data_IF_875284660572
#
_entry.id   IF_875284660572
#
_cell.length_a   1.000
_cell.length_b   1.000
_cell.length_c   1.000
_cell.angle_alpha   90.00
_cell.angle_beta   90.00
_cell.angle_gamma   90.00
#
_symmetry.space_group_name_H-M   'P 1'
#
loop_
_entity.id
_entity.type
_entity.pdbx_description
1 polymer ?
#
# COMPACT_ATOMS: atom_id res chain seq x y z
N UNK A 1 0.42 -37.94 -10.66
CA UNK A 1 1.63 -37.33 -11.36
C UNK A 1 1.80 -36.18 -10.54
N UNK A 2 2.37 -36.01 -9.73
CA UNK A 2 3.00 -34.75 -8.94
C UNK A 2 3.20 -33.57 -9.61
N UNK A 3 2.29 -33.12 -9.63
CA UNK A 3 3.29 -32.25 -10.62
C UNK A 3 4.05 -31.23 -9.38
N UNK A 4 5.14 -31.16 -9.91
CA UNK A 4 6.30 -30.67 -8.48
C UNK A 4 6.20 -28.84 -8.91
N UNK A 5 5.04 -28.05 -8.23
CA UNK A 5 4.98 -26.47 -8.24
C UNK A 5 6.01 -26.00 -6.85
N UNK A 6 7.19 -26.70 -6.80
CA UNK A 6 7.95 -26.56 -5.61
C UNK A 6 8.74 -25.71 -6.63
N UNK A 7 9.41 -25.87 -8.08
CA UNK A 7 10.77 -25.54 -8.26
C UNK A 7 10.37 -24.09 -9.03
N UNK A 8 9.08 -23.72 -9.25
CA UNK A 8 8.50 -22.46 -10.27
C UNK A 8 8.92 -21.23 -9.19
N UNK A 9 7.76 -21.50 -8.31
CA UNK A 9 7.95 -20.39 -7.31
C UNK A 9 9.10 -20.18 -6.33
N UNK A 10 9.87 -21.23 -6.18
CA UNK A 10 10.94 -20.88 -5.61
C UNK A 10 11.98 -19.86 -6.28
N UNK A 11 12.51 -20.41 -7.77
CA UNK A 11 12.94 -19.20 -8.63
C UNK A 11 12.46 -17.98 -8.59
N UNK A 12 11.40 -17.63 -8.71
CA UNK A 12 10.54 -16.46 -8.61
C UNK A 12 10.90 -15.64 -7.24
N UNK A 13 11.22 -16.39 -6.47
CA UNK A 13 11.58 -15.99 -4.98
C UNK A 13 12.37 -15.08 -4.89
N UNK A 14 13.46 -15.78 -5.47
CA UNK A 14 15.04 -15.76 -5.57
C UNK A 14 15.13 -14.55 -6.47
N UNK A 15 14.68 -14.47 -7.37
CA UNK A 15 14.61 -12.87 -8.42
C UNK A 15 14.16 -11.71 -7.81
N UNK A 16 12.56 -11.44 -7.13
CA UNK A 16 12.29 -10.54 -6.09
C UNK A 16 12.54 -9.97 -5.34
N UNK A 17 13.22 -10.86 -4.12
CA UNK A 17 14.48 -10.35 -3.47
C UNK A 17 15.55 -10.32 -3.37
N UNK A 18 16.02 -10.63 -4.69
CA UNK A 18 17.42 -9.91 -4.83
C UNK A 18 17.22 -8.43 -5.92
N UNK A 19 15.98 -8.55 -6.76
CA UNK A 19 15.52 -7.10 -7.07
C UNK A 19 15.29 -6.20 -5.40
N UNK A 20 15.02 -6.13 -4.80
CA UNK A 20 14.39 -5.30 -3.34
C UNK A 20 15.93 -4.95 -3.08
N UNK A 21 17.08 -6.35 -2.79
CA UNK A 21 18.23 -5.93 -2.39
C UNK A 21 19.21 -4.80 -3.04
N UNK A 22 18.67 -4.88 -4.33
CA UNK A 22 19.39 -3.76 -5.28
C UNK A 22 18.75 -2.43 -5.71
N UNK A 23 17.83 -2.28 -4.95
CA UNK A 23 17.27 -0.97 -4.85
C UNK A 23 17.59 0.01 -3.53
N UNK A 24 18.03 -0.61 -2.99
CA UNK A 24 18.13 0.14 -1.57
C UNK A 24 19.42 1.03 -1.62
N UNK A 25 20.70 0.94 -2.72
CA UNK A 25 21.69 2.02 -3.06
C UNK A 25 20.77 3.38 -3.28
N UNK A 26 21.38 4.44 -2.68
CA UNK A 26 20.87 6.43 -3.06
C UNK A 26 20.78 5.89 -4.77
N UNK A 27 19.65 6.37 -5.38
CA UNK A 27 19.82 6.40 -6.76
C UNK A 27 19.33 8.22 -6.92
N UNK A 28 19.41 8.52 -8.31
CA UNK A 28 19.32 10.37 -8.50
C UNK A 28 18.03 10.32 -8.65
N UNK A 29 17.37 11.31 -7.95
CA UNK A 29 16.03 12.36 -8.26
C UNK A 29 15.83 12.57 -9.84
N UNK A 30 15.10 12.55 -10.72
CA UNK A 30 14.78 12.90 -11.74
C UNK A 30 13.25 13.51 -11.61
N UNK A 31 13.08 15.02 -11.90
CA UNK A 31 11.70 15.62 -12.26
C UNK A 31 11.53 15.48 -13.67
N UNK A 32 11.90 14.69 -14.20
CA UNK A 32 11.58 14.62 -16.11
C UNK A 32 10.01 13.63 -16.20
N UNK A 33 9.64 12.66 -15.22
CA UNK A 33 8.08 12.05 -15.16
C UNK A 33 7.86 12.74 -14.66
N UNK A 34 6.04 12.87 -14.94
CA UNK A 34 4.92 12.96 -14.36
C UNK A 34 3.98 12.28 -13.78
N UNK A 35 3.66 11.84 -12.45
CA UNK A 35 2.68 10.95 -11.99
C UNK A 35 1.28 11.46 -12.65
N UNK A 36 0.52 10.72 -13.22
CA UNK A 36 -0.63 11.11 -14.11
C UNK A 36 -1.63 11.82 -12.89
N UNK A 37 -2.54 12.89 -12.72
CA UNK A 37 -3.80 13.19 -12.71
C UNK A 37 -4.78 12.69 -12.94
N UNK A 38 -5.69 12.10 -12.63
CA UNK A 38 -6.82 11.69 -12.89
C UNK A 38 -8.04 11.94 -12.32
N UNK A 39 -8.82 12.29 -13.18
CA UNK A 39 -10.19 12.94 -12.08
C UNK A 39 -11.59 11.66 -12.52
N UNK A 40 -11.63 11.37 -11.52
CA UNK A 40 -13.19 10.12 -11.31
C UNK A 40 -14.22 11.36 -10.94
N UNK A 41 -14.30 12.49 -11.28
CA UNK A 41 -15.56 12.54 -11.10
C UNK A 41 -16.47 12.50 -12.51
N UNK A 42 -17.96 12.26 -12.35
CA UNK A 42 -18.68 11.78 -13.15
C UNK A 42 -18.46 10.39 -13.42
N UNK A 43 -17.98 9.54 -12.57
CA UNK A 43 -17.83 8.26 -13.03
C UNK A 43 -18.43 7.03 -14.08
N UNK A 44 -19.89 7.24 -13.07
CA UNK A 44 -20.53 6.45 -14.22
C UNK A 44 -20.99 6.58 -15.90
N UNK A 45 -20.71 8.07 -16.71
CA UNK A 45 -20.58 8.59 -17.46
C UNK A 45 -19.73 8.64 -18.18
N UNK A 46 -18.54 8.89 -17.75
CA UNK A 46 -16.90 8.58 -18.07
C UNK A 46 -15.91 7.17 -18.06
N UNK A 47 -16.68 6.33 -17.33
CA UNK A 47 -16.25 5.21 -17.29
C UNK A 47 -14.91 4.68 -18.04
N UNK A 48 -15.49 4.58 -19.11
CA UNK A 48 -14.66 4.33 -20.51
C UNK A 48 -13.15 5.09 -20.60
N UNK A 49 -13.56 6.67 -20.64
CA UNK A 49 -12.25 7.32 -20.80
C UNK A 49 -11.36 7.41 -19.21
N UNK A 50 -11.90 7.27 -18.35
CA UNK A 50 -11.15 6.86 -16.75
C UNK A 50 -10.69 5.45 -17.00
N UNK A 51 -11.17 4.50 -17.29
CA UNK A 51 -10.38 3.16 -17.65
C UNK A 51 -9.08 3.23 -18.60
N UNK A 52 -9.34 4.00 -19.62
CA UNK A 52 -7.97 4.05 -20.51
C UNK A 52 -7.16 5.30 -20.01
N UNK A 53 -7.29 6.14 -19.08
CA UNK A 53 -6.58 6.77 -18.52
C UNK A 53 -5.63 6.29 -17.14
N UNK A 54 -6.56 5.73 -16.43
CA UNK A 54 -5.93 4.38 -15.38
C UNK A 54 -5.07 3.76 -15.84
N UNK A 55 -5.55 2.40 -17.42
CA UNK A 55 -4.63 2.20 -17.54
C UNK A 55 -3.26 2.19 -18.01
N UNK A 56 -3.45 3.58 -18.91
CA UNK A 56 -2.14 3.51 -19.61
C UNK A 56 -0.93 4.62 -18.29
N UNK A 57 -1.57 4.55 -17.71
CA UNK A 57 -0.51 5.02 -16.16
C UNK A 57 -0.11 3.92 -15.18
N UNK A 58 -1.02 2.70 -15.20
CA UNK A 58 -0.55 1.50 -14.77
C UNK A 58 0.13 0.51 -15.56
N UNK A 59 0.19 0.54 -16.96
CA UNK A 59 0.82 0.03 -17.58
C UNK A 59 2.12 0.68 -17.99
N UNK A 60 2.91 1.85 -17.92
CA UNK A 60 3.68 3.07 -18.14
C UNK A 60 4.55 2.85 -16.63
N UNK A 61 3.92 3.69 -15.62
CA UNK A 61 4.31 3.46 -14.35
C UNK A 61 4.20 2.71 -12.92
N UNK A 62 2.85 2.39 -13.50
CA UNK A 62 2.20 1.85 -11.62
C UNK A 62 2.11 2.48 -10.73
N UNK A 63 1.81 4.11 -10.69
CA UNK A 63 1.51 5.04 -10.02
C UNK A 63 0.44 6.05 -10.41
N UNK A 64 -0.58 6.58 -10.12
CA UNK A 64 -1.29 7.80 -10.52
C UNK A 64 -1.43 8.40 -9.27
N UNK A 65 -2.32 9.23 -9.38
CA UNK A 65 -3.39 10.37 -8.59
C UNK A 65 -4.19 10.09 -9.05
N UNK A 66 -5.26 10.35 -8.10
CA UNK A 66 -6.66 10.63 -8.67
C UNK A 66 -7.20 11.88 -7.54
N UNK A 67 -8.37 12.45 -8.29
CA UNK A 67 -8.71 13.68 -7.68
C UNK A 67 -10.70 13.25 -7.56
N UNK A 68 -11.24 14.29 -7.22
CA UNK A 68 -12.60 13.95 -7.30
C UNK A 68 -13.53 12.66 -6.93
N UNK A 69 -12.52 12.12 -6.13
CA UNK A 69 -12.81 10.29 -5.71
C UNK A 69 -13.90 10.15 -5.24
N UNK A 70 -14.70 11.18 -4.56
CA UNK A 70 -16.05 11.19 -3.48
C UNK A 70 -15.45 11.27 -1.85
N UNK A 71 -14.35 10.88 -1.68
CA UNK A 71 -14.19 11.02 -0.31
C UNK A 71 -13.89 12.52 0.26
N UNK A 72 -14.92 13.23 0.85
CA UNK A 72 -15.20 14.81 1.43
C UNK A 72 -13.85 15.20 2.36
N UNK A 73 -12.98 15.74 1.62
CA UNK A 73 -12.01 16.48 2.61
C UNK A 73 -12.12 16.30 4.65
N UNK A 74 -13.27 16.74 4.91
CA UNK A 74 -13.66 16.65 6.32
C UNK A 74 -13.32 15.45 6.78
N UNK A 75 -13.54 14.41 6.14
CA UNK A 75 -13.57 12.86 6.30
C UNK A 75 -12.50 12.19 6.52
N UNK A 76 -11.05 13.07 5.51
CA UNK A 76 -9.84 12.70 5.53
C UNK A 76 -9.28 13.66 6.84
N UNK A 77 -9.47 14.44 6.93
CA UNK A 77 -8.79 15.17 8.01
C UNK A 77 -9.50 14.58 9.52
N UNK A 78 -10.66 14.33 9.60
CA UNK A 78 -11.01 12.96 10.60
C UNK A 78 -10.40 12.13 10.93
N UNK A 79 -10.09 11.36 9.71
CA UNK A 79 -8.88 10.18 10.51
C UNK A 79 -7.58 10.26 9.99
N UNK A 80 -6.64 11.75 9.81
CA UNK A 80 -5.71 12.02 10.37
C UNK A 80 -5.73 12.05 11.76
N UNK A 81 -6.56 12.70 12.28
CA UNK A 81 -6.78 13.60 13.23
C UNK A 81 -6.68 12.48 14.43
N UNK A 82 -7.81 11.41 13.97
CA UNK A 82 -7.91 9.97 15.07
C UNK A 82 -6.51 9.28 14.91
N UNK A 83 -6.06 9.65 13.58
CA UNK A 83 -4.24 8.82 13.36
C UNK A 83 -3.19 9.11 14.23
N UNK A 84 -3.63 10.97 14.68
CA UNK A 84 -2.50 11.55 15.35
C UNK A 84 -2.92 11.34 16.75
N UNK A 85 -3.85 11.55 16.97
CA UNK A 85 -4.61 11.36 18.62
C UNK A 85 -3.98 9.62 18.83
N UNK A 86 -4.05 8.70 18.03
CA UNK A 86 -3.88 7.39 18.06
C UNK A 86 -2.14 7.04 18.75
N UNK A 87 -1.03 7.92 17.81
CA UNK A 87 0.34 7.84 17.97
C UNK A 87 0.60 8.36 19.06
N UNK A 88 0.02 9.48 19.44
CA UNK A 88 0.31 10.57 20.80
C UNK A 88 0.17 9.66 22.09
N UNK A 89 -0.51 8.80 22.42
CA UNK A 89 -0.98 7.62 22.83
C UNK A 89 0.59 6.89 23.67
N UNK A 90 0.53 6.94 24.55
CA UNK A 90 2.15 6.30 25.34
C UNK A 90 2.20 5.06 24.64
N UNK A 91 2.99 4.42 25.18
CA UNK A 91 3.66 3.33 24.08
C UNK A 91 3.08 2.03 24.88
N UNK A 92 3.14 2.28 26.24
CA UNK A 92 2.15 1.07 27.16
C UNK A 92 0.48 1.22 26.74
N UNK A 93 -0.06 2.08 26.18
CA UNK A 93 -0.76 1.86 25.62
C UNK A 93 -1.16 1.38 24.27
N UNK A 94 -0.50 1.65 23.38
CA UNK A 94 0.20 1.43 22.25
C UNK A 94 0.11 -0.46 22.02
N UNK A 95 0.96 -0.78 22.81
CA UNK A 95 1.48 -1.82 23.23
C UNK A 95 0.30 -3.16 23.80
N UNK A 96 -1.04 -2.58 24.72
CA UNK A 96 -2.25 -3.48 24.39
C UNK A 96 -2.62 -3.82 23.16
N UNK A 97 -2.51 -3.46 21.70
CA UNK A 97 -3.29 -3.52 20.98
C UNK A 97 -2.45 -4.35 19.39
N UNK A 98 -1.06 -5.42 20.17
CA UNK A 98 0.05 -5.80 19.35
C UNK A 98 -0.19 -5.98 17.82
N UNK A 99 0.45 -6.00 16.96
CA UNK A 99 0.50 -6.97 15.72
C UNK A 99 0.00 -7.72 16.07
N UNK A 100 -0.97 -8.60 15.40
CA UNK A 100 -0.74 -10.04 14.86
C UNK A 100 -0.28 -10.45 13.64
N UNK A 101 0.82 -10.22 13.42
CA UNK A 101 1.95 -10.45 11.65
C UNK A 101 0.81 -10.96 10.65
N UNK A 102 0.42 -12.58 11.02
CA UNK A 102 -0.44 -13.44 10.45
C UNK A 102 -1.90 -12.73 9.69
N UNK A 103 -2.32 -11.84 10.64
CA UNK A 103 -3.36 -11.27 10.04
C UNK A 103 -3.62 -9.78 9.71
N UNK A 104 -2.71 -9.31 9.67
CA UNK A 104 -2.02 -7.79 9.28
C UNK A 104 -2.75 -6.91 10.25
N UNK A 105 -2.60 -6.94 11.37
CA UNK A 105 -3.86 -6.33 12.61
C UNK A 105 -3.49 -5.92 13.63
N UNK A 106 -3.11 -5.01 14.09
CA UNK A 106 -2.72 -4.00 15.55
C UNK A 106 -1.17 -3.47 15.57
N UNK A 107 -0.80 -3.39 16.12
CA UNK A 107 0.44 -1.92 16.50
C UNK A 107 1.64 -2.55 16.73
N UNK A 108 2.44 -2.09 15.56
CA UNK A 108 3.88 -1.86 15.47
C UNK A 108 4.64 -0.90 15.46
N UNK A 109 6.04 -1.17 16.15
CA UNK A 109 7.32 0.24 16.11
C UNK A 109 8.62 -0.29 15.44
N UNK A 110 9.07 0.38 14.56
CA UNK A 110 10.59 -0.51 13.90
C UNK A 110 10.72 -1.76 13.59
N UNK A 111 9.57 -2.46 13.71
CA UNK A 111 9.61 -4.10 13.13
C UNK A 111 9.53 -4.44 11.46
N UNK A 112 9.38 -3.37 10.66
CA UNK A 112 9.64 -3.75 9.59
C UNK A 112 11.00 -3.51 8.81
N UNK A 113 11.69 -5.13 8.87
CA UNK A 113 13.18 -4.45 8.04
C UNK A 113 13.35 -4.88 6.77
N UNK A 114 14.02 -3.97 5.77
CA UNK A 114 13.62 -3.86 4.83
C UNK A 114 14.88 -5.08 3.68
N UNK A 115 14.81 -5.80 3.14
CA UNK A 115 16.42 -6.28 2.26
C UNK A 115 17.00 -5.83 1.57
N UNK A 116 16.40 -4.66 1.29
CA UNK A 116 17.17 -3.20 0.57
C UNK A 116 18.02 -2.45 1.30
N UNK A 117 17.66 -2.57 2.73
CA UNK A 117 18.84 -1.28 3.92
C UNK A 117 19.33 -2.57 4.57
N UNK A 118 18.57 -3.27 4.70
CA UNK A 118 18.97 -4.19 6.16
C UNK A 118 18.82 -3.64 7.70
N UNK A 119 18.10 -2.48 7.56
CA UNK A 119 17.57 -1.70 8.67
C UNK A 119 15.94 -1.45 8.81
N UNK A 120 15.28 -1.08 9.73
CA UNK A 120 14.64 -1.32 10.33
C UNK A 120 13.99 0.04 10.18
N UNK A 121 12.79 0.30 9.32
CA UNK A 121 12.11 1.43 8.90
C UNK A 121 11.65 2.56 10.14
N UNK A 122 12.35 3.75 9.85
CA UNK A 122 11.87 4.87 11.02
C UNK A 122 10.72 4.93 11.11
N UNK A 123 9.51 3.87 11.68
CA UNK A 123 8.28 4.74 11.52
C UNK A 123 7.58 3.54 12.48
N UNK A 124 6.45 4.08 13.18
CA UNK A 124 5.55 2.90 13.74
C UNK A 124 4.09 3.19 12.89
N UNK A 125 3.51 1.89 12.97
CA UNK A 125 1.75 1.49 12.09
C UNK A 125 1.05 1.12 12.66
N UNK A 126 -0.11 1.40 12.88
CA UNK A 126 -1.32 0.59 13.21
C UNK A 126 -2.28 -0.16 12.06
N UNK A 127 -2.24 -1.14 11.49
CA UNK A 127 -3.50 -2.08 10.88
C UNK A 127 -4.68 -2.70 11.12
N UNK A 128 -5.67 -1.84 10.56
CA UNK A 128 -7.16 -2.45 10.87
C UNK A 128 -7.46 -3.17 9.91
N UNK A 129 -7.77 -4.36 10.12
CA UNK A 129 -8.12 -5.65 9.32
C UNK A 129 -9.42 -5.87 10.27
N UNK A 130 -10.68 -5.34 9.38
CA UNK A 130 -11.92 -5.41 9.62
C UNK A 130 -12.57 -6.51 10.85
N UNK A 131 -12.28 -7.73 9.95
CA UNK A 131 -12.84 -8.89 10.73
C UNK A 131 -11.90 -9.53 12.13
N UNK A 132 -10.76 -8.76 12.03
CA UNK A 132 -9.94 -9.50 13.14
C UNK A 132 -9.92 -8.40 14.37
N UNK A 133 -10.40 -7.16 13.99
CA UNK A 133 -10.12 -5.91 15.57
C UNK A 133 -11.04 -6.53 16.61
N UNK A 134 -12.56 -6.78 16.53
CA UNK A 134 -13.08 -6.97 17.61
C UNK A 134 -12.63 -8.47 18.06
N UNK A 135 -12.86 -9.72 17.61
CA UNK A 135 -12.17 -11.01 18.33
C UNK A 135 -10.75 -10.99 19.18
N UNK A 136 -10.11 -9.63 18.37
CA UNK A 136 -8.70 -10.11 18.88
C UNK A 136 -8.32 -9.02 20.08
N UNK A 137 -9.69 -7.81 20.31
CA UNK A 137 -9.53 -7.17 20.85
C UNK A 137 -8.58 -5.73 21.08
N UNK A 138 -8.32 -5.69 19.55
CA UNK A 138 -7.37 -4.70 18.83
C UNK A 138 -7.76 -3.22 19.19
N UNK A 139 -9.23 -3.01 19.41
CA UNK A 139 -9.86 -1.39 19.46
C UNK A 139 -9.25 -0.87 20.46
N UNK A 140 -8.62 0.41 20.48
CA UNK A 140 -8.37 1.56 21.66
C UNK A 140 -9.78 1.31 22.22
N UNK A 141 -9.87 1.55 23.69
CA UNK A 141 -11.27 1.93 24.79
C UNK A 141 -11.61 3.03 24.31
N UNK A 142 -12.92 3.25 24.24
CA UNK A 142 -13.87 4.36 23.99
C UNK A 142 -13.17 5.63 25.30
N UNK A 143 -12.65 5.39 26.32
CA UNK A 143 -11.83 5.95 27.26
C UNK A 143 -11.03 7.01 26.99
N UNK A 144 -9.70 6.48 25.98
CA UNK A 144 -8.43 6.34 25.62
C UNK A 144 -8.29 7.43 24.58
N UNK A 145 -9.55 6.53 23.51
CA UNK A 145 -9.78 7.53 22.29
C UNK A 145 -11.39 7.26 21.21
N UNK A 146 -11.78 8.32 22.10
CA UNK A 146 -13.67 8.40 21.85
C UNK A 146 -13.85 8.62 20.27
N UNK A 147 -14.64 8.00 19.91
CA UNK A 147 -14.77 7.83 18.27
C UNK A 147 -14.17 7.07 17.24
N UNK A 148 -12.66 6.88 17.78
CA UNK A 148 -11.88 6.31 16.87
C UNK A 148 -12.41 5.12 16.46
N UNK A 149 -13.18 4.15 16.22
CA UNK A 149 -13.50 2.68 16.00
C UNK A 149 -14.18 3.42 14.45
N UNK A 150 -15.11 4.24 14.91
CA UNK A 150 -16.94 4.49 14.12
C UNK A 150 -16.05 5.59 13.08
N UNK A 151 -15.28 6.62 13.51
CA UNK A 151 -14.25 7.10 12.19
C UNK A 151 -13.40 6.87 11.39
N UNK A 152 -12.64 5.54 12.11
CA UNK A 152 -11.66 4.65 11.22
C UNK A 152 -12.76 3.62 10.09
N UNK A 153 -13.54 2.88 10.54
CA UNK A 153 -14.40 2.40 9.73
C UNK A 153 -15.03 2.77 9.06
N UNK A 154 -15.58 4.29 9.05
CA UNK A 154 -16.45 4.83 8.15
C UNK A 154 -15.78 5.35 6.84
N UNK A 155 -14.17 5.75 7.33
CA UNK A 155 -13.32 6.14 6.34
C UNK A 155 -12.52 4.93 5.73
N UNK A 156 -12.56 3.84 5.75
CA UNK A 156 -11.78 2.40 5.50
C UNK A 156 -13.14 2.35 4.60
N UNK A 157 -14.35 2.36 4.68
CA UNK A 157 -15.47 2.02 4.02
C UNK A 157 -15.64 2.65 2.47
N UNK A 158 -15.08 3.96 3.03
CA UNK A 158 -14.97 5.27 1.72
C UNK A 158 -13.69 4.88 0.63
N UNK A 159 -12.16 4.44 1.31
CA UNK A 159 -11.31 4.40 0.55
C UNK A 159 -11.47 3.20 0.33
N UNK A 160 -12.75 1.49 0.70
CA UNK A 160 -12.89 0.74 -0.63
C UNK A 160 -13.84 0.40 -1.47
N UNK A 161 -14.92 1.76 -1.34
CA UNK A 161 -15.79 2.13 -2.47
C UNK A 161 -14.87 2.67 -3.42
N UNK A 162 -14.14 3.65 -3.41
CA UNK A 162 -12.99 4.06 -3.95
C UNK A 162 -12.08 3.07 -4.99
N UNK A 163 -11.55 2.16 -4.25
CA UNK A 163 -10.63 1.26 -4.39
C UNK A 163 -11.72 0.57 -5.41
N UNK A 164 -12.94 -0.11 -5.19
CA UNK A 164 -13.98 -1.05 -6.25
C UNK A 164 -13.94 -0.13 -7.21
N UNK A 165 -14.22 1.37 -7.35
CA UNK A 165 -14.18 1.95 -8.57
C UNK A 165 -12.72 1.46 -9.70
N UNK A 166 -12.47 1.83 -8.91
CA UNK A 166 -10.77 1.80 -10.19
C UNK A 166 -10.43 0.43 -10.55
N UNK A 167 -10.88 -0.54 -9.44
CA UNK A 167 -10.96 -1.68 -9.75
C UNK A 167 -11.65 -2.70 -10.65
N UNK A 168 -12.87 -1.53 -11.11
CA UNK A 168 -13.66 -2.10 -12.15
C UNK A 168 -13.44 -1.75 -13.32
N UNK A 169 -12.55 -0.63 -13.29
CA UNK A 169 -11.89 -0.61 -14.94
C UNK A 169 -11.04 -1.08 -15.24
N UNK A 170 -10.39 -1.68 -14.55
CA UNK A 170 -9.04 -3.18 -14.74
C UNK A 170 -9.61 -4.20 -14.72
N UNK A 171 -11.39 -4.12 -14.46
CA UNK A 171 -11.71 -5.39 -14.79
C UNK A 171 -12.26 -5.53 -15.86
N UNK A 172 -13.10 -4.59 -16.46
CA UNK A 172 -13.30 -4.22 -17.71
C UNK A 172 -11.94 -4.17 -18.65
N UNK A 173 -10.99 -3.79 -18.57
CA UNK A 173 -10.00 -3.82 -19.38
C UNK A 173 -9.25 -5.11 -19.56
N UNK A 174 -9.30 -5.93 -18.83
CA UNK A 174 -8.91 -7.67 -18.44
C UNK A 174 -9.77 -8.72 -19.28
N UNK A 175 -11.15 -8.05 -19.29
CA UNK A 175 -12.01 -8.59 -19.80
C UNK A 175 -13.51 -9.48 -19.06
N UNK A 176 -12.90 -9.35 -17.87
CA UNK A 176 -13.76 -9.69 -16.54
C UNK A 176 -14.83 -8.87 -16.42
N UNK A 177 -16.15 -9.59 -15.99
CA UNK A 177 -17.20 -8.58 -15.72
C UNK A 177 -16.57 -7.39 -14.54
N UNK A 178 -17.49 -6.10 -14.78
CA UNK A 178 -17.01 -5.30 -14.05
C UNK A 178 -17.31 -5.14 -12.24
N UNK A 179 -18.09 -5.76 -12.07
CA UNK A 179 -17.67 -6.64 -10.75
C UNK A 179 -17.09 -7.64 -10.01
N UNK A 180 -16.24 -7.57 -10.83
CA UNK A 180 -15.36 -8.76 -10.49
C UNK A 180 -14.25 -8.79 -9.45
N UNK A 181 -13.73 -7.99 -9.15
CA UNK A 181 -13.01 -7.48 -8.16
C UNK A 181 -14.03 -7.49 -6.39
N UNK A 182 -15.01 -6.51 -7.03
CA UNK A 182 -15.76 -5.79 -5.75
C UNK A 182 -16.20 -7.43 -4.99
N UNK A 183 -16.64 -8.24 -5.68
CA UNK A 183 -16.90 -10.01 -5.36
C UNK A 183 -15.56 -10.86 -4.35
N UNK A 184 -14.67 -9.78 -4.88
CA UNK A 184 -13.80 -10.62 -4.37
C UNK A 184 -12.71 -9.58 -3.19
N UNK A 185 -13.75 -8.54 -3.04
CA UNK A 185 -12.85 -7.57 -1.94
C UNK A 185 -14.12 -7.49 -1.12
N UNK A 186 -15.27 -8.39 -0.97
CA UNK A 186 -16.47 -8.00 0.12
C UNK A 186 -16.18 -8.03 1.32
N UNK A 187 -16.67 -6.71 1.78
CA UNK A 187 -16.38 -6.54 3.44
C UNK A 187 -17.28 -7.13 4.57
N UNK A 188 -18.17 -8.11 3.23
CA UNK A 188 -19.11 -8.65 4.31
C UNK A 188 -18.77 -9.72 4.63
N UNK A 189 -18.09 -10.85 4.60
CA UNK A 189 -17.46 -11.94 4.57
C UNK A 189 -16.46 -11.99 5.68
N UNK A 190 -16.32 -12.94 6.24
CA UNK A 190 -14.91 -13.50 7.16
C UNK A 190 -13.54 -13.85 6.25
N UNK A 191 -13.52 -13.67 5.16
CA UNK A 191 -12.56 -13.79 4.08
C UNK A 191 -12.21 -12.62 3.91
N UNK A 192 -12.93 -11.03 4.37
CA UNK A 192 -12.00 -10.20 4.05
C UNK A 192 -10.96 -9.91 4.51
N UNK A 193 -10.10 -9.14 3.77
CA UNK A 193 -8.37 -8.83 4.31
C UNK A 193 -7.95 -7.42 3.56
N UNK A 194 -8.84 -6.85 3.32
CA UNK A 194 -8.46 -5.35 3.08
C UNK A 194 -8.14 -4.70 4.51
N UNK A 195 -7.10 -3.86 4.41
CA UNK A 195 -6.34 -3.38 5.31
C UNK A 195 -6.23 -1.97 5.71
N UNK A 196 -6.89 -0.94 6.38
CA UNK A 196 -6.77 0.34 6.86
C UNK A 196 -5.11 0.51 7.15
N UNK A 197 -4.11 1.28 6.78
CA UNK A 197 -3.00 1.22 7.94
C UNK A 197 -2.91 2.57 7.98
N UNK A 198 -2.28 2.97 9.02
CA UNK A 198 -2.36 4.26 9.64
C UNK A 198 -0.58 4.39 10.22
N UNK A 199 0.21 5.06 9.54
CA UNK A 199 1.33 5.16 9.44
C UNK A 199 1.84 6.97 10.26
N UNK A 200 2.94 6.66 10.95
CA UNK A 200 3.83 7.99 11.94
C UNK A 200 5.13 7.27 11.39
N UNK A 201 5.42 8.34 10.68
CA UNK A 201 6.84 8.80 10.69
C UNK A 201 7.51 9.58 11.57
N UNK A 202 8.75 8.36 12.12
CA UNK A 202 9.11 10.03 12.98
C UNK A 202 9.78 11.24 12.65
N UNK A 203 10.10 12.14 13.70
CA UNK A 203 11.04 13.71 13.07
C UNK A 203 11.97 13.33 12.51
N UNK A 204 12.24 13.97 11.71
CA UNK A 204 14.04 13.38 11.59
C UNK A 204 14.64 13.74 12.73
N UNK A 205 15.58 12.95 13.27
CA UNK A 205 16.69 12.87 14.06
C UNK A 205 18.10 13.64 13.86
N UNK A 206 18.31 14.72 13.95
CA UNK A 206 19.80 15.44 13.32
C UNK A 206 21.29 14.19 13.77
N UNK A 207 20.45 13.58 15.02
CA UNK A 207 21.83 12.54 15.26
C UNK A 207 21.51 11.45 14.57
N UNK A 208 20.64 11.42 13.63
CA UNK A 208 20.78 10.47 12.68
C UNK A 208 21.27 10.59 11.04
N UNK A 209 21.59 11.93 11.02
CA UNK A 209 21.27 12.75 9.64
C UNK A 209 22.96 11.98 8.46
N UNK A 210 23.52 11.25 9.56
CA UNK A 210 25.26 11.07 9.02
C UNK A 210 24.56 9.00 8.60
N UNK A 211 23.35 8.62 8.64
CA UNK A 211 23.22 7.52 8.56
C UNK A 211 22.28 7.32 7.05
N UNK A 212 22.83 6.75 6.44
CA UNK A 212 22.59 7.00 4.68
C UNK A 212 21.44 5.56 4.83
N UNK A 213 21.87 4.26 5.44
CA UNK A 213 20.76 3.39 5.54
C UNK A 213 19.83 3.38 6.40
N UNK A 214 19.29 4.21 7.07
CA UNK A 214 18.31 4.53 7.71
C UNK A 214 17.35 5.64 6.37
N UNK A 215 15.62 4.84 6.78
CA UNK A 215 14.85 5.31 6.11
C UNK A 215 13.68 5.36 6.76
N UNK A 216 12.69 6.37 6.31
CA UNK A 216 11.03 6.75 6.77
C UNK A 216 10.70 5.43 6.12
N UNK A 217 10.52 4.87 4.99
CA UNK A 217 10.08 3.02 4.27
C UNK A 217 11.64 2.92 3.17
N UNK A 218 11.77 2.26 3.50
CA UNK A 218 12.87 1.46 2.23
C UNK A 218 12.67 1.23 0.94
N UNK A 219 13.36 0.84 -0.05
CA UNK A 219 12.52 0.80 -1.19
C UNK A 219 11.82 -0.90 -1.06
N UNK A 220 10.76 -0.69 -1.59
CA UNK A 220 9.45 -2.05 -1.79
C UNK A 220 8.62 -2.17 -2.54
N UNK A 221 8.10 -3.20 -3.43
CA UNK A 221 6.89 -3.18 -3.72
C UNK A 221 5.48 -3.95 -2.53
N UNK A 222 4.38 -3.04 -3.17
CA UNK A 222 3.25 -3.92 -2.37
C UNK A 222 2.92 -5.01 -2.55
N UNK A 223 1.72 -6.20 -2.17
CA UNK A 223 1.38 -7.34 -2.50
C UNK A 223 -0.01 -7.45 -2.55
N UNK A 224 -0.77 -6.22 -2.40
CA UNK A 224 -1.92 -5.99 -2.37
C UNK A 224 -2.36 -5.72 -4.11
N UNK A 225 -3.45 -5.48 -4.49
CA UNK A 225 -4.10 -5.38 -5.77
C UNK A 225 -3.93 -3.58 -6.08
N UNK A 226 -4.25 -3.31 -4.98
CA UNK A 226 -4.26 -1.49 -5.42
C UNK A 226 -4.06 -0.76 -4.34
N UNK A 227 -3.39 -0.04 -3.77
CA UNK A 227 -3.13 0.70 -2.89
C UNK A 227 -3.33 2.24 -3.07
N UNK A 228 -4.59 2.60 -2.03
CA UNK A 228 -4.96 4.12 -1.75
C UNK A 228 -4.06 4.62 -0.68
N UNK A 229 -3.13 5.77 -1.26
CA UNK A 229 -2.28 6.14 -0.10
C UNK A 229 -2.86 7.66 0.01
N UNK A 230 -3.07 8.27 1.39
CA UNK A 230 -3.72 9.46 1.36
C UNK A 230 -2.60 9.96 2.51
N UNK A 231 -2.27 11.32 2.15
CA UNK A 231 -0.96 12.13 2.64
C UNK A 231 -1.62 13.54 2.69
N UNK A 232 -0.43 14.09 3.45
CA UNK A 232 -0.74 15.67 4.33
C UNK A 232 0.12 16.40 3.22
N UNK A 233 -0.63 17.71 2.63
CA UNK A 233 0.21 18.57 1.97
C UNK A 233 1.53 18.79 2.49
N UNK A 234 2.71 19.18 2.16
CA UNK A 234 4.17 19.80 2.87
C UNK A 234 4.69 18.46 3.70
N UNK A 235 3.92 17.46 3.45
CA UNK A 235 4.32 16.48 4.20
C UNK A 235 5.13 14.85 3.31
N UNK A 236 5.91 15.30 1.99
CA UNK A 236 6.68 14.60 1.06
C UNK A 236 7.78 13.54 1.61
N UNK A 237 8.49 13.03 0.49
CA UNK A 237 9.74 12.03 0.88
C UNK A 237 8.81 10.45 0.24
N UNK A 238 7.95 10.53 -0.66
CA UNK A 238 7.65 9.50 -1.47
C UNK A 238 8.19 9.48 -2.87
N UNK A 239 8.57 8.49 -3.30
CA UNK A 239 9.68 8.38 -4.66
C UNK A 239 8.95 7.23 -5.30
N UNK A 240 9.21 7.27 -6.41
CA UNK A 240 8.74 5.96 -6.95
C UNK A 240 9.98 5.88 -7.99
N UNK A 241 10.37 4.51 -8.35
CA UNK A 241 11.34 3.89 -9.56
C UNK A 241 10.32 3.31 -10.12
N UNK A 242 10.59 3.47 -11.62
CA UNK A 242 9.23 2.74 -12.74
C UNK A 242 10.26 2.17 -13.16
N UNK A 243 9.77 0.40 -13.53
CA UNK A 243 10.04 -0.54 -14.49
C UNK A 243 11.56 -0.35 -15.05
N UNK A 244 11.25 1.06 -16.14
CA UNK A 244 12.27 1.30 -17.08
C UNK A 244 13.23 1.71 -16.84
N UNK A 245 13.44 2.79 -15.51
CA UNK A 245 14.00 2.99 -14.77
C UNK A 245 15.03 2.35 -13.63
N UNK A 246 14.54 0.75 -13.55
CA UNK A 246 15.03 0.10 -12.46
C UNK A 246 16.68 0.49 -12.42
N UNK A 247 17.60 0.06 -13.76
CA UNK A 247 18.38 -0.02 -14.42
C UNK A 247 19.65 1.00 -13.18
N UNK A 248 18.76 2.33 -13.89
CA UNK A 248 20.09 3.84 -13.96
C UNK A 248 19.04 4.43 -12.45
N UNK A 249 18.54 3.31 -11.61
CA UNK A 249 18.06 4.07 -10.50
C UNK A 249 17.34 5.44 -10.18
N UNK A 250 16.64 5.86 -11.41
CA UNK A 250 15.88 6.79 -11.57
C UNK A 250 14.79 6.91 -10.39
N UNK A 251 14.59 7.79 -9.44
CA UNK A 251 13.70 8.08 -8.28
C UNK A 251 12.70 9.27 -8.74
N UNK A 252 11.53 9.38 -9.15
CA UNK A 252 10.82 10.56 -8.76
C UNK A 252 9.99 10.58 -8.06
N UNK A 253 9.73 11.79 -7.29
CA UNK A 253 9.63 12.35 -6.23
C UNK A 253 8.05 12.36 -6.67
N UNK A 254 6.75 11.79 -5.73
CA UNK A 254 5.48 11.98 -5.72
C UNK A 254 5.31 13.13 -4.85
N UNK A 255 4.59 14.09 -4.76
CA UNK A 255 4.18 15.40 -3.96
C UNK A 255 2.57 14.98 -3.47
N UNK A 256 2.47 15.09 -2.14
CA UNK A 256 1.28 15.03 -2.03
C UNK A 256 0.74 16.68 -2.05
N UNK A 257 -0.57 16.47 -2.23
CA UNK A 257 -1.62 17.89 -2.07
C UNK A 257 -2.95 17.65 -2.04
N UNK A 258 -3.48 18.34 -1.45
CA UNK A 258 -4.73 18.27 -0.77
C UNK A 258 -6.15 17.96 -2.03
N UNK A 259 -7.00 16.66 -1.07
CA UNK A 259 -8.06 16.43 -2.14
C UNK A 259 -7.23 15.90 -3.40
N UNK A 260 -6.06 14.54 -2.69
CA UNK A 260 -5.40 13.84 -3.68
C UNK A 260 -5.04 12.43 -3.25
N UNK A 261 -5.62 11.75 -3.74
CA UNK A 261 -5.12 9.86 -3.37
C UNK A 261 -3.86 9.61 -4.50
N UNK A 262 -2.95 9.22 -3.82
CA UNK A 262 -1.86 8.26 -4.71
C UNK A 262 -2.50 6.85 -4.32
N UNK A 263 -2.25 6.20 -6.04
CA UNK A 263 -2.82 5.27 -5.79
C UNK A 263 -1.46 4.69 -6.82
N UNK A 264 -1.39 3.20 -6.12
CA UNK A 264 -0.28 2.29 -7.15
C UNK A 264 -0.79 0.51 -7.02
N UNK A 265 -0.20 -0.04 -8.17
CA UNK A 265 -0.73 -1.33 -8.79
C UNK A 265 0.20 -1.72 -7.57
N UNK A 266 -0.46 -3.20 -6.80
CA UNK A 266 0.57 -4.16 -6.25
C UNK A 266 0.54 -5.33 -7.11
N UNK A 267 1.59 -6.14 -6.35
CA UNK A 267 2.37 -7.74 -7.20
C UNK A 267 0.88 -8.84 -7.24
N UNK A 268 0.03 -8.70 -6.37
CA UNK A 268 -1.00 -9.29 -6.61
C UNK A 268 -1.88 -8.76 -7.93
N UNK A 269 -2.17 -7.91 -7.94
CA UNK A 269 -2.93 -6.86 -9.40
C UNK A 269 -1.98 -7.34 -10.55
N UNK A 270 -0.42 -6.93 -10.67
CA UNK A 270 0.52 -7.48 -11.81
C UNK A 270 0.26 -8.85 -12.09
N UNK A 271 0.32 -9.96 -10.86
CA UNK A 271 0.41 -11.15 -11.15
C UNK A 271 -0.90 -11.53 -11.51
N UNK A 272 -2.59 -10.81 -10.97
CA UNK A 272 -3.88 -11.05 -11.47
C UNK A 272 -4.23 -10.69 -13.01
N UNK A 273 -3.01 -9.76 -13.88
CA UNK A 273 -3.17 -9.14 -15.24
C UNK A 273 -2.12 -9.74 -16.33
N UNK A 274 -1.97 -11.25 -15.67
CA UNK A 274 -0.65 -11.61 -16.39
C UNK A 274 0.75 -10.52 -16.63
N UNK A 275 0.94 -9.89 -15.90
CA UNK A 275 2.08 -8.66 -15.93
C UNK A 275 1.98 -7.13 -17.04
N UNK A 276 0.51 -7.26 -17.25
CA UNK A 276 0.46 -6.32 -18.27
C UNK A 276 0.25 -5.18 -16.98
N UNK A 277 -0.17 -5.32 -16.51
CA UNK A 277 -0.04 -3.72 -15.35
C UNK A 277 1.04 -3.96 -14.34
N UNK A 278 1.56 -3.04 -14.04
CA UNK A 278 2.98 -2.95 -12.96
C UNK A 278 3.25 -2.36 -12.04
N UNK A 279 3.59 -3.28 -10.92
CA UNK A 279 3.82 -3.37 -9.45
C UNK A 279 5.34 -2.34 -9.41
N UNK A 280 5.39 -1.34 -9.03
CA UNK A 280 6.57 -0.63 -9.00
C UNK A 280 7.19 -0.01 -7.78
N UNK A 281 8.56 -0.32 -7.27
CA UNK A 281 9.15 0.25 -6.34
C UNK A 281 9.05 1.57 -5.92
N UNK A 282 8.55 1.62 -4.53
CA UNK A 282 8.46 2.91 -4.08
C UNK A 282 9.52 3.29 -2.97
N UNK A 283 9.58 4.23 -2.24
CA UNK A 283 10.13 4.37 -0.58
C UNK A 283 9.97 5.55 -0.25
N UNK A 284 9.80 5.67 1.06
CA UNK A 284 10.06 7.22 1.47
C UNK A 284 11.61 7.48 2.26
N UNK A 285 11.82 8.52 1.61
CA UNK A 285 13.08 8.83 2.26
C UNK A 285 13.37 9.90 3.20
N UNK A 286 13.89 10.08 4.26
CA UNK A 286 14.05 10.80 5.05
C UNK A 286 14.07 12.06 4.43
N UNK A 287 13.79 13.41 5.09
CA UNK A 287 13.64 14.91 4.59
C UNK A 287 15.08 15.02 4.30
N UNK A 288 15.67 15.82 3.69
CA UNK A 288 16.37 16.80 3.31
C UNK A 288 16.55 18.25 3.85
N UNK A 289 17.86 19.02 3.97
CA UNK A 289 17.53 20.23 4.79
C UNK A 289 16.42 21.40 5.11
N UNK A 290 16.17 21.37 3.53
CA UNK A 290 15.28 22.20 3.49
C UNK A 290 13.56 21.65 3.11
N UNK A 291 13.60 20.36 3.48
CA UNK A 291 12.20 19.58 3.30
C UNK A 291 11.78 20.07 5.32
N UNK A 292 9.95 19.53 5.36
CA UNK A 292 9.61 19.16 6.47
C UNK A 292 10.29 18.26 7.30
N UNK A 293 11.02 18.39 8.32
CA UNK A 293 11.69 17.92 9.51
C UNK A 293 11.31 17.13 10.65
N UNK A 294 9.33 17.19 10.18
CA UNK A 294 8.62 16.81 12.06
C UNK A 294 7.83 15.54 11.44
N UNK A 295 7.13 15.26 12.16
CA UNK A 295 6.63 14.08 11.88
C UNK A 295 5.89 13.55 11.02
N UNK A 296 6.01 12.86 10.08
CA UNK A 296 4.64 12.29 8.76
C UNK A 296 4.06 11.25 8.97
N UNK A 297 2.33 11.60 9.14
CA UNK A 297 1.46 11.16 8.86
C UNK A 297 1.01 10.77 7.50
N UNK A 298 0.72 9.41 7.40
CA UNK A 298 -0.20 8.70 6.43
C UNK A 298 -1.54 7.56 6.36
N UNK A 299 -1.84 7.52 5.56
CA UNK A 299 -3.13 6.54 5.80
C UNK A 299 -3.07 5.84 4.38
N UNK A 300 -2.84 4.49 4.53
CA UNK A 300 -3.12 3.62 3.37
C UNK A 300 -4.03 2.58 3.52
N UNK A 301 -4.29 2.39 2.74
CA UNK A 301 -5.85 1.47 2.00
C UNK A 301 -5.01 0.18 1.07
N UNK A 302 -4.88 -0.39 1.88
CA UNK A 302 -4.44 -1.68 1.05
C UNK A 302 -5.57 -2.83 0.45
N UNK A 303 -6.27 -2.38 -0.90
CA UNK A 303 -7.19 -3.80 -1.67
C UNK A 303 -7.14 -5.22 -1.54
N UNK A 304 -6.63 -5.71 -0.77
CA UNK A 304 -6.12 -6.97 -0.36
C UNK A 304 -7.80 -7.66 -1.02
N UNK A 305 -7.34 -8.59 -2.05
CA UNK A 305 -8.69 -9.99 -2.22
C UNK A 305 -8.75 -10.28 -1.20
N UNK A 306 -10.13 -11.17 -0.70
CA UNK A 306 -10.51 -12.06 0.09
C UNK A 306 -9.57 -13.19 0.05
N UNK A 307 -9.64 -13.94 1.05
CA UNK A 307 -9.00 -14.92 1.18
C UNK A 307 -8.50 -15.91 0.43
N UNK A 308 -10.16 -16.24 -0.08
CA UNK A 308 -10.39 -17.62 -1.25
C UNK A 308 -10.38 -17.16 -1.95
N UNK A 309 -10.29 -15.91 -2.62
CA UNK A 309 -9.52 -15.45 -3.67
C UNK A 309 -8.94 -15.92 -4.89
N UNK A 310 -9.18 -16.80 -5.76
CA UNK A 310 -8.14 -17.25 -6.82
C UNK A 310 -7.74 -16.33 -7.57
N UNK A 311 -6.34 -16.23 -7.20
CA UNK A 311 -5.52 -15.54 -8.35
C UNK A 311 -4.91 -15.95 -9.47
N UNK A 312 -5.41 -15.78 -10.65
CA UNK A 312 -6.31 -16.46 -12.02
C UNK A 312 -6.16 -15.35 -13.14
N UNK A 313 -4.80 -15.19 -14.10
CA UNK A 313 -4.80 -13.70 -15.17
C UNK A 313 -5.69 -14.50 -16.49
N UNK A 314 -6.03 -13.57 -17.29
CA UNK A 314 -6.76 -14.04 -18.41
C UNK A 314 -5.92 -14.62 -19.16
N UNK A 315 -5.26 -14.36 -19.31
CA UNK A 315 -3.85 -15.27 -20.41
C UNK A 315 -3.26 -16.13 -19.47
N UNK A 316 -3.39 -17.04 -18.44
CA UNK A 316 -3.35 -17.99 -17.58
C UNK A 316 -1.34 -18.17 -17.73
N UNK A 317 -1.04 -17.04 -17.39
CA UNK A 317 0.23 -16.64 -17.80
C UNK A 317 0.87 -17.59 -16.12
N UNK A 318 0.61 -17.52 -14.82
CA UNK A 318 0.69 -18.17 -13.64
C UNK A 318 -0.19 -19.62 -13.57
N UNK A 319 0.11 -20.50 -12.23
CA UNK A 319 -0.29 -21.00 -11.99
C UNK A 319 -1.32 -20.74 -10.93
N UNK A 320 -2.63 -20.92 -11.15
CA UNK A 320 -3.96 -20.69 -9.95
C UNK A 320 -3.41 -20.63 -8.53
N UNK A 321 -3.69 -19.58 -7.91
CA UNK A 321 -3.00 -19.45 -6.24
C UNK A 321 -4.01 -18.55 -5.26
N UNK A 322 -4.53 -18.94 -4.47
CA UNK A 322 -4.71 -18.38 -3.69
C UNK A 322 -4.62 -16.87 -3.46
N UNK A 323 -5.36 -16.07 -2.73
CA UNK A 323 -5.25 -14.95 -2.34
C UNK A 323 -4.07 -15.05 -0.70
N UNK A 324 -4.63 -16.19 0.26
CA UNK A 324 -4.40 -16.42 0.93
C UNK A 324 -2.53 -16.52 1.50
N UNK A 325 -2.42 -17.99 0.34
CA UNK A 325 -1.24 -18.34 0.21
C UNK A 325 -0.43 -17.29 -1.03
N UNK A 326 -0.90 -16.96 -1.83
CA UNK A 326 -0.50 -15.61 -2.10
C UNK A 326 0.37 -14.69 -1.06
N UNK A 327 -0.47 -14.43 -0.13
CA UNK A 327 0.26 -12.89 0.51
C UNK A 327 1.10 -14.06 1.83
N UNK A 328 0.82 -15.37 2.11
CA UNK A 328 1.52 -16.51 3.15
C UNK A 328 3.16 -16.44 1.80
N UNK A 329 3.30 -16.54 1.19
CA UNK A 329 4.69 -16.64 0.47
C UNK A 329 5.35 -15.50 0.46
N UNK A 330 4.29 -14.07 0.14
CA UNK A 330 5.20 -13.07 0.05
C UNK A 330 5.79 -12.39 1.62
N UNK A 331 5.02 -12.60 2.54
CA UNK A 331 5.42 -12.74 3.61
C UNK A 331 6.68 -13.58 4.35
N UNK A 332 6.58 -14.62 3.91
CA UNK A 332 7.71 -15.92 4.09
C UNK A 332 8.88 -15.33 3.57
N UNK A 333 8.72 -14.96 2.52
CA UNK A 333 9.62 -14.60 1.60
C UNK A 333 10.47 -13.26 2.26
N UNK A 334 10.18 -12.35 2.60
CA UNK A 334 11.10 -11.29 3.61
C UNK A 334 11.16 -11.23 5.09
N UNK A 335 10.30 -12.45 5.65
CA UNK A 335 11.05 -12.64 6.83
C UNK A 335 12.07 -13.72 6.75
N UNK A 336 12.32 -14.77 5.78
CA UNK A 336 13.02 -15.86 6.06
C UNK A 336 14.04 -15.78 6.05
N UNK A 337 14.77 -14.65 6.22
CA UNK A 337 16.37 -14.61 6.77
C UNK A 337 17.00 -13.52 7.59
N UNK A 338 15.81 -13.96 9.00
CA UNK A 338 15.91 -13.41 10.29
C UNK A 338 15.62 -14.41 11.36
#
# INVERSE_FOLDING_TARGET
>A
MSIDTGSDLSTEKGAELSKEAQMGVLGTETSDREIRRIDLGDFERRKAEITDELWAASTDIGFFQVVNHGIAAEDARKAFAMTEAFFALPDTEKAKHPLVKKLNSGWESRAQVRPSTGTADEKESYQITRPHMAPLKLWPSPEALPNFKETMLGFEAKAWAVGMKILSCFADRLGFPSDFFTRRHDASVPAYQSTLRMLHYFAADPALADRPDLWRAGAHTDWDCLTLLFQQPGQGGLQVCPGKDREARLWTPVEPAEGVITCNIGDMLMRWSDDQLQSTFHRVKNPGPDEYQGARYSLAFFCQANRDAVVEGPGKKYEPITAEDYLAWRINSNFAKY
#
